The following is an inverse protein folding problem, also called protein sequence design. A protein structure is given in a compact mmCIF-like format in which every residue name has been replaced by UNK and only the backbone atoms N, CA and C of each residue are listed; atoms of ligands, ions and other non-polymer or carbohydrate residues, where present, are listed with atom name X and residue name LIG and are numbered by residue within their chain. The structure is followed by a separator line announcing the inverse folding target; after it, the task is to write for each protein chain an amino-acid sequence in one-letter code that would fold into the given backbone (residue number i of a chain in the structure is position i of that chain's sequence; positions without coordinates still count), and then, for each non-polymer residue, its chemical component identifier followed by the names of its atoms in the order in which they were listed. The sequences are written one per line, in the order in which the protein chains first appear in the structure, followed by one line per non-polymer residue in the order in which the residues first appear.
data_IF_467061194762
#
_entry.id   IF_467061194762
#
_cell.length_a   1.000
_cell.length_b   1.000
_cell.length_c   1.000
_cell.angle_alpha   90.00
_cell.angle_beta   90.00
_cell.angle_gamma   90.00
#
_symmetry.space_group_name_H-M   'P 1'
#
loop_
_entity.id
_entity.type
_entity.pdbx_description
1 polymer ?
#
# COMPACT_ATOMS: atom_id res chain seq x y z
N UNK A 1 26.85 -32.04 -4.27
CA UNK A 1 26.42 -31.34 -3.00
C UNK A 1 25.03 -30.58 -4.03
N UNK A 2 23.39 -30.75 -2.89
CA UNK A 2 22.24 -30.36 -3.43
C UNK A 2 22.64 -28.88 -3.74
N UNK A 3 22.61 -28.15 -4.65
CA UNK A 3 22.22 -26.71 -4.14
C UNK A 3 20.79 -26.40 -3.58
N UNK A 4 21.04 -25.60 -2.30
CA UNK A 4 20.00 -25.20 -2.11
C UNK A 4 19.42 -24.00 -2.65
N UNK A 5 18.46 -23.73 -3.10
CA UNK A 5 17.94 -22.42 -3.95
C UNK A 5 18.33 -21.62 -2.50
N UNK A 6 18.78 -20.21 -3.36
CA UNK A 6 19.24 -18.86 -2.48
C UNK A 6 17.70 -18.69 -1.94
N UNK A 7 17.47 -18.16 -0.71
CA UNK A 7 16.22 -17.80 -0.24
C UNK A 7 16.08 -17.11 -1.04
N UNK A 8 14.78 -15.94 -0.89
CA UNK A 8 14.24 -15.27 -1.63
C UNK A 8 14.67 -13.98 -1.44
N UNK A 9 14.83 -12.88 -2.08
CA UNK A 9 15.91 -11.64 -1.43
C UNK A 9 15.23 -11.01 -0.49
N UNK A 10 14.15 -11.30 -0.25
CA UNK A 10 13.19 -10.33 0.59
C UNK A 10 12.62 -11.06 1.78
N UNK A 11 12.86 -12.69 1.87
CA UNK A 11 12.23 -13.62 2.73
C UNK A 11 12.53 -12.63 4.08
N UNK A 12 13.27 -12.29 4.68
CA UNK A 12 13.25 -12.02 6.00
C UNK A 12 12.82 -10.28 6.11
N UNK A 13 12.42 -8.97 5.33
CA UNK A 13 12.02 -8.16 4.95
C UNK A 13 10.48 -8.33 4.97
N UNK A 14 9.29 -9.03 5.01
CA UNK A 14 7.66 -8.94 4.59
C UNK A 14 7.75 -8.60 3.63
N UNK A 15 8.36 -7.82 2.70
CA UNK A 15 8.02 -7.31 1.58
C UNK A 15 7.63 -8.37 0.67
N UNK A 16 6.90 -8.64 -0.50
CA UNK A 16 6.48 -9.32 -0.86
C UNK A 16 6.06 -8.81 -2.55
N UNK A 17 6.57 -9.39 -3.78
CA UNK A 17 6.32 -8.33 -4.85
C UNK A 17 5.14 -9.56 -5.37
N UNK A 18 3.71 -8.53 -5.77
CA UNK A 18 2.91 -9.79 -6.41
C UNK A 18 3.03 -10.08 -7.57
N UNK A 19 3.02 -9.02 -8.80
CA UNK A 19 3.27 -9.36 -10.15
C UNK A 19 4.59 -8.24 -10.14
N UNK A 20 5.20 -8.77 -11.56
CA UNK A 20 6.23 -8.43 -11.86
C UNK A 20 6.40 -8.35 -13.47
N UNK A 21 6.22 -7.39 -14.47
CA UNK A 21 6.76 -7.17 -15.54
C UNK A 21 7.87 -6.14 -16.16
N UNK A 22 8.16 -7.22 -17.09
CA UNK A 22 9.63 -6.32 -17.81
C UNK A 22 9.30 -6.10 -19.65
N UNK A 23 9.58 -5.15 -19.66
CA UNK A 23 9.13 -4.45 -20.93
C UNK A 23 10.84 -3.94 -21.36
N UNK A 24 11.70 -3.97 -22.58
CA UNK A 24 12.25 -3.74 -23.52
C UNK A 24 11.92 -2.63 -24.03
N UNK A 25 12.72 -1.38 -24.00
CA UNK A 25 12.71 -0.40 -24.25
C UNK A 25 13.27 -0.04 -25.91
N UNK A 26 12.83 -0.39 -27.31
CA UNK A 26 13.38 -0.62 -28.28
C UNK A 26 14.03 1.29 -28.95
N UNK A 27 13.77 2.02 -28.21
CA UNK A 27 13.99 3.79 -28.81
C UNK A 27 15.10 4.43 -27.99
N UNK A 28 15.71 3.89 -27.22
CA UNK A 28 17.20 3.57 -26.43
C UNK A 28 17.93 3.37 -27.37
N UNK A 29 19.26 4.19 -27.29
CA UNK A 29 20.74 3.84 -27.77
C UNK A 29 21.20 2.28 -26.92
N UNK A 30 20.67 2.62 -25.13
CA UNK A 30 21.43 1.68 -24.82
C UNK A 30 20.59 0.55 -24.17
N UNK A 31 20.60 -0.59 -23.98
CA UNK A 31 19.74 -1.65 -23.27
C UNK A 31 19.10 -1.18 -22.43
N UNK A 32 17.90 -0.65 -22.80
CA UNK A 32 16.80 -0.31 -21.33
C UNK A 32 16.16 -1.10 -21.09
N UNK A 33 15.38 -1.29 -19.92
CA UNK A 33 14.55 -2.10 -19.19
C UNK A 33 13.49 -1.44 -18.34
N UNK A 34 11.85 -1.56 -18.90
CA UNK A 34 10.98 -0.62 -18.09
C UNK A 34 10.56 -2.19 -16.99
N UNK A 35 10.82 -1.98 -16.08
CA UNK A 35 10.58 -2.99 -14.76
C UNK A 35 9.49 -2.50 -14.06
N UNK A 36 7.97 -3.39 -13.77
CA UNK A 36 7.29 -2.88 -13.29
C UNK A 36 6.57 -3.97 -12.07
N UNK A 37 6.60 -3.19 -10.63
CA UNK A 37 5.95 -4.71 -9.96
C UNK A 37 4.83 -3.78 -9.35
N UNK A 38 3.67 -4.73 -8.84
CA UNK A 38 3.12 -4.26 -7.70
C UNK A 38 3.19 -5.16 -6.37
N UNK A 39 3.01 -3.96 -5.23
CA UNK A 39 3.30 -5.28 -4.04
C UNK A 39 1.93 -6.14 -4.02
N UNK A 40 2.45 -6.86 -2.88
CA UNK A 40 1.41 -7.20 -2.10
C UNK A 40 0.89 -6.81 -1.20
N UNK A 41 -0.29 -6.72 -0.73
CA UNK A 41 -0.64 -5.97 0.60
C UNK A 41 0.00 -5.18 1.07
N UNK A 42 -0.39 -3.89 0.08
CA UNK A 42 0.74 -2.31 0.17
C UNK A 42 1.96 -2.63 0.98
N UNK A 43 2.74 -3.55 0.73
CA UNK A 43 4.02 -3.59 1.11
C UNK A 43 4.99 -2.41 0.30
N UNK A 44 5.42 -2.22 1.30
CA UNK A 44 6.39 -0.40 1.13
C UNK A 44 8.29 -0.41 1.40
N UNK A 45 8.44 0.48 0.79
CA UNK A 45 10.07 -0.04 0.97
C UNK A 45 11.03 -0.33 0.42
N UNK A 46 9.99 -0.63 -0.66
CA UNK A 46 11.50 -1.69 -1.40
C UNK A 46 12.58 -1.52 -1.27
N UNK A 47 13.89 -2.21 -1.68
CA UNK A 47 14.98 -1.81 -2.07
C UNK A 47 15.73 -1.66 -3.27
N UNK A 48 16.25 -1.08 -4.14
CA UNK A 48 16.45 -0.91 -5.21
C UNK A 48 16.91 -1.97 -6.04
N UNK A 49 16.26 -2.52 -7.14
CA UNK A 49 17.02 -4.04 -7.93
C UNK A 49 18.20 -3.78 -7.90
N UNK A 50 19.00 -5.11 -7.38
CA UNK A 50 20.49 -5.03 -7.42
C UNK A 50 21.33 -6.06 -8.87
N UNK A 51 22.21 -5.97 -9.67
CA UNK A 51 22.68 -6.73 -10.24
C UNK A 51 23.73 -7.25 -9.02
N UNK A 52 23.26 -8.61 -8.97
CA UNK A 52 24.47 -9.07 -7.78
C UNK A 52 25.79 -10.08 -8.51
N UNK A 53 26.19 -10.20 -9.48
CA UNK A 53 27.40 -10.00 -9.81
C UNK A 53 28.06 -8.63 -10.08
N UNK A 54 27.77 -7.21 -10.05
CA UNK A 54 28.37 -6.10 -10.23
C UNK A 54 28.71 -4.92 -9.05
N UNK A 55 29.67 -4.47 -9.16
CA UNK A 55 30.05 -3.81 -7.63
C UNK A 55 29.30 -2.31 -7.98
N UNK A 56 29.06 -1.89 -6.88
CA UNK A 56 28.07 -0.55 -6.07
C UNK A 56 29.96 0.50 -6.43
N UNK A 57 29.31 1.62 -7.41
CA UNK A 57 30.23 2.57 -8.00
C UNK A 57 29.87 4.01 -7.36
N UNK A 58 27.97 4.21 -7.01
CA UNK A 58 27.19 5.35 -6.65
C UNK A 58 25.96 5.13 -6.38
N UNK A 59 25.00 5.71 -5.49
CA UNK A 59 24.17 5.15 -4.66
C UNK A 59 23.39 6.36 -4.13
N UNK A 60 22.35 7.09 -4.89
CA UNK A 60 21.27 7.79 -4.14
C UNK A 60 19.94 7.04 -3.83
N UNK A 61 19.33 7.89 -3.13
CA UNK A 61 17.73 7.43 -2.88
C UNK A 61 17.22 6.41 -4.04
N UNK A 62 16.74 6.83 -5.05
CA UNK A 62 16.21 6.66 -6.28
C UNK A 62 17.30 5.97 -7.44
N UNK A 63 18.59 5.92 -7.43
CA UNK A 63 19.30 5.78 -8.16
C UNK A 63 20.73 4.70 -7.49
N UNK A 64 20.94 3.62 -8.45
CA UNK A 64 21.94 2.50 -7.98
C UNK A 64 23.04 3.08 -8.97
N UNK A 65 24.30 2.87 -9.85
CA UNK A 65 25.09 2.80 -10.50
C UNK A 65 25.87 1.71 -10.20
N UNK A 66 25.86 0.45 -10.63
CA UNK A 66 26.60 -0.62 -10.76
C UNK A 66 27.43 -0.69 -12.05
N UNK A 67 29.36 -1.11 -12.07
CA UNK A 67 30.06 -0.80 -12.81
C UNK A 67 30.99 -2.51 -12.77
N UNK A 68 31.55 -2.79 -13.72
CA UNK A 68 32.45 -4.05 -13.78
C UNK A 68 33.15 -4.07 -14.99
N UNK A 69 34.52 -3.74 -15.12
CA UNK A 69 35.33 -3.49 -16.27
C UNK A 69 34.97 -2.61 -17.32
N UNK A 70 34.02 -2.91 -18.56
CA UNK A 70 33.63 -2.11 -19.08
C UNK A 70 32.06 -1.82 -19.34
N UNK A 71 31.88 -2.59 -18.45
CA UNK A 71 29.99 -2.71 -18.15
C UNK A 71 29.30 -1.72 -17.42
N UNK A 72 28.64 -1.13 -17.21
CA UNK A 72 28.01 -0.20 -16.78
C UNK A 72 26.40 -0.23 -16.73
N UNK A 73 25.68 -0.58 -15.59
CA UNK A 73 24.06 -0.74 -15.57
C UNK A 73 23.78 0.68 -14.51
N UNK A 74 22.56 1.35 -14.68
CA UNK A 74 22.36 2.74 -13.89
C UNK A 74 21.04 2.20 -13.64
N UNK A 75 20.55 2.08 -12.93
CA UNK A 75 18.91 1.32 -12.08
C UNK A 75 18.36 2.54 -11.73
N UNK A 76 17.24 2.99 -11.80
CA UNK A 76 16.12 4.16 -11.66
C UNK A 76 15.35 3.76 -11.19
N UNK A 77 14.58 4.21 -10.09
CA UNK A 77 13.73 4.37 -9.03
C UNK A 77 12.48 5.25 -10.03
N UNK A 78 11.66 4.59 -10.72
CA UNK A 78 10.49 6.01 -11.56
C UNK A 78 9.62 6.13 -10.22
N UNK A 79 8.72 5.10 -9.27
CA UNK A 79 7.68 5.38 -8.95
C UNK A 79 8.04 4.39 -7.26
N UNK A 80 7.80 4.81 -5.94
CA UNK A 80 7.87 4.24 -4.51
C UNK A 80 6.74 3.68 -4.34
N UNK A 81 6.67 2.00 -4.05
CA UNK A 81 5.73 1.92 -3.55
C UNK A 81 4.97 2.80 -2.51
N UNK A 82 3.28 2.92 -1.94
CA UNK A 82 2.97 3.50 -1.61
C UNK A 82 2.73 2.57 -0.21
N UNK A 83 3.09 3.18 0.79
CA UNK A 83 2.88 2.53 2.06
C UNK A 83 1.09 2.53 2.49
N UNK A 84 0.50 1.50 3.33
CA UNK A 84 -0.63 1.48 4.02
C UNK A 84 -1.43 2.85 3.77
N UNK A 85 -2.41 3.27 3.77
CA UNK A 85 -3.41 4.11 4.50
C UNK A 85 -3.11 4.44 5.69
N UNK A 86 -2.48 5.80 6.08
CA UNK A 86 -2.86 6.05 7.49
C UNK A 86 -3.70 7.50 7.66
N UNK A 87 -3.97 7.39 9.20
CA UNK A 87 -4.40 8.85 9.59
C UNK A 87 -5.25 8.42 10.40
N UNK A 88 -6.16 9.47 10.12
CA UNK A 88 -7.77 9.52 10.99
C UNK A 88 -8.66 9.93 9.92
N UNK A 89 -10.03 10.10 9.91
CA UNK A 89 -11.43 10.57 9.44
C UNK A 89 -12.48 11.16 10.50
N UNK A 90 -12.88 12.10 9.80
CA UNK A 90 -14.18 12.39 10.70
C UNK A 90 -15.49 12.53 10.13
N UNK A 91 -16.58 12.04 10.78
CA UNK A 91 -17.95 11.53 10.21
C UNK A 91 -19.08 12.66 10.87
N UNK A 92 -19.69 13.44 10.16
CA UNK A 92 -20.76 13.97 10.56
C UNK A 92 -21.93 13.47 10.08
N UNK A 93 -23.11 13.81 10.81
CA UNK A 93 -23.94 13.68 10.64
C UNK A 93 -25.11 14.18 11.95
N UNK A 94 -26.45 14.61 11.35
CA UNK A 94 -27.27 15.72 11.69
C UNK A 94 -26.46 16.76 12.49
N UNK A 95 -26.04 17.38 12.30
CA UNK A 95 -24.74 18.91 12.36
C UNK A 95 -23.99 18.22 14.31
N UNK A 96 -23.43 16.68 14.37
CA UNK A 96 -22.96 16.08 14.71
C UNK A 96 -21.51 15.50 14.13
N UNK A 97 -20.36 16.17 14.82
CA UNK A 97 -19.59 15.51 14.34
C UNK A 97 -18.56 14.48 15.04
N UNK A 98 -18.64 12.95 14.69
CA UNK A 98 -17.88 12.41 15.40
C UNK A 98 -15.87 12.32 15.16
N UNK A 99 -14.73 13.02 15.84
CA UNK A 99 -13.71 13.07 15.05
C UNK A 99 -12.69 12.48 15.79
N UNK A 100 -11.91 12.04 14.76
CA UNK A 100 -10.47 11.71 14.98
C UNK A 100 -10.24 10.06 14.86
N UNK A 101 -11.15 9.71 14.21
CA UNK A 101 -11.51 8.17 13.90
C UNK A 101 -10.17 7.41 13.01
N UNK A 102 -9.42 6.60 13.66
CA UNK A 102 -8.25 6.22 12.86
C UNK A 102 -8.97 5.57 11.42
N UNK A 103 -8.57 5.69 10.51
CA UNK A 103 -8.40 4.68 9.07
C UNK A 103 -8.79 2.77 9.83
N UNK A 104 -7.96 2.51 10.39
CA UNK A 104 -7.84 1.14 10.67
C UNK A 104 -9.20 1.02 11.89
N UNK A 105 -9.72 1.73 12.68
CA UNK A 105 -10.94 1.18 13.41
C UNK A 105 -11.55 0.25 13.12
N UNK A 106 -11.78 -0.81 13.96
CA UNK A 106 -13.06 -1.71 13.67
C UNK A 106 -14.31 -1.49 13.68
N UNK A 107 -14.63 -2.69 13.08
CA UNK A 107 -16.40 -2.43 12.77
C UNK A 107 -17.46 -2.06 14.35
N UNK A 108 -16.66 -3.27 15.61
CA UNK A 108 -17.51 -2.56 17.23
C UNK A 108 -17.04 -1.38 17.13
N UNK A 109 -15.67 -0.56 16.77
CA UNK A 109 -15.05 1.09 17.62
C UNK A 109 -15.88 1.62 16.74
N UNK A 110 -16.18 1.16 15.31
CA UNK A 110 -16.63 2.82 14.47
C UNK A 110 -18.06 2.71 14.96
N UNK A 111 -18.96 1.33 15.05
CA UNK A 111 -20.06 1.35 15.84
C UNK A 111 -20.90 1.82 17.38
N UNK A 112 -19.77 1.77 17.94
CA UNK A 112 -19.78 2.77 19.18
C UNK A 112 -19.63 4.25 19.32
N UNK A 113 -18.39 4.53 18.59
CA UNK A 113 -18.44 5.93 17.81
C UNK A 113 -19.68 6.64 17.42
N UNK A 114 -20.06 5.93 16.45
CA UNK A 114 -21.05 6.49 16.03
C UNK A 114 -22.91 6.37 16.64
N UNK A 115 -22.87 5.21 17.39
CA UNK A 115 -24.15 5.64 18.58
C UNK A 115 -23.54 6.41 19.45
N UNK A 116 -22.83 7.29 19.72
CA UNK A 116 -22.41 8.27 20.71
C UNK A 116 -23.28 9.64 20.33
N UNK A 117 -23.99 9.64 18.76
CA UNK A 117 -24.70 10.39 18.41
C UNK A 117 -26.25 9.70 18.65
N UNK A 118 -27.32 10.08 19.84
CA UNK A 118 -28.62 9.10 20.05
C UNK A 118 -29.12 9.37 18.59
N UNK A 119 -29.40 10.22 18.18
CA UNK A 119 -30.08 10.39 16.68
C UNK A 119 -30.30 9.42 15.80
N UNK A 120 -28.70 8.67 15.80
CA UNK A 120 -28.64 7.36 14.92
C UNK A 120 -29.08 6.28 15.47
N UNK A 121 -29.64 6.11 16.77
CA UNK A 121 -30.06 4.72 17.51
C UNK A 121 -29.05 3.54 17.39
N UNK A 122 -29.44 2.64 17.20
CA UNK A 122 -28.50 0.94 16.72
C UNK A 122 -28.23 1.00 15.83
N UNK A 123 -26.86 0.69 15.64
CA UNK A 123 -26.26 0.49 13.83
C UNK A 123 -25.88 -0.58 13.95
N UNK A 124 -25.76 -1.86 13.12
CA UNK A 124 -24.93 -2.96 12.35
C UNK A 124 -23.74 -1.76 11.62
N UNK A 125 -22.50 -2.24 11.62
CA UNK A 125 -21.35 -1.47 11.37
C UNK A 125 -20.96 -3.01 10.56
N UNK A 126 -20.81 -3.22 9.25
CA UNK A 126 -19.49 -4.51 8.62
C UNK A 126 -18.62 -3.44 7.92
N UNK A 127 -17.62 -4.28 7.73
CA UNK A 127 -15.91 -3.38 6.91
C UNK A 127 -15.41 -4.31 5.56
N UNK A 128 -15.04 -3.98 4.78
CA UNK A 128 -14.35 -4.51 3.28
C UNK A 128 -12.94 -3.47 3.64
N UNK A 129 -12.13 -4.51 4.54
CA UNK A 129 -10.53 -3.61 4.98
C UNK A 129 -9.59 -3.89 3.62
N UNK A 130 -9.06 -2.73 3.46
CA UNK A 130 -7.70 -2.94 2.54
C UNK A 130 -6.92 -2.22 2.78
N UNK A 131 -5.44 -2.76 2.47
CA UNK A 131 -4.27 -1.99 2.86
C UNK A 131 -4.51 -0.51 2.10
N UNK A 132 -5.90 -0.18 1.17
CA UNK A 132 -5.96 0.63 0.39
C UNK A 132 -6.64 2.06 0.93
N UNK A 133 -7.67 1.37 1.62
CA UNK A 133 -8.55 1.90 2.26
C UNK A 133 -9.41 1.49 3.00
N UNK A 134 -10.24 1.62 3.25
CA UNK A 134 -11.94 0.63 4.04
C UNK A 134 -13.15 0.82 3.37
N UNK A 135 -13.74 0.25 3.32
CA UNK A 135 -15.09 0.30 3.11
C UNK A 135 -16.37 -0.17 4.03
N UNK A 136 -16.91 0.86 4.64
CA UNK A 136 -18.04 0.58 5.88
C UNK A 136 -19.32 0.73 5.14
N UNK A 137 -19.89 -0.52 5.43
CA UNK A 137 -21.62 -0.83 5.69
C UNK A 137 -21.96 -0.48 6.77
N UNK A 138 -22.93 0.62 6.48
CA UNK A 138 -23.44 1.15 8.26
C UNK A 138 -25.30 1.15 7.75
N UNK A 139 -25.40 -0.02 8.87
CA UNK A 139 -27.01 0.20 8.72
C UNK A 139 -27.63 -0.14 9.70
N UNK A 140 -28.83 1.07 9.68
CA UNK A 140 -29.71 1.42 10.86
C UNK A 140 -30.75 0.47 11.56
N UNK A 141 -30.68 0.16 12.67
CA UNK A 141 -31.45 -1.07 12.73
C UNK A 141 -32.69 -0.30 13.76
N UNK A 142 -33.16 0.77 14.10
CA UNK A 142 -33.85 0.89 15.22
C UNK A 142 -34.81 2.54 14.48
N UNK A 143 -33.57 3.36 13.58
CA UNK A 143 -34.03 4.43 13.00
C UNK A 143 -34.87 3.82 11.67
N UNK A 144 -36.06 4.24 11.21
CA UNK A 144 -37.19 3.60 9.92
C UNK A 144 -36.85 4.94 8.78
N UNK A 145 -37.20 4.53 8.09
CA UNK A 145 -37.27 5.37 6.43
C UNK A 145 -35.45 5.57 5.96
N UNK A 146 -36.07 6.53 5.24
CA UNK A 146 -34.55 7.36 4.38
C UNK A 146 -33.89 7.80 5.07
N UNK A 147 -32.63 7.32 5.66
CA UNK A 147 -31.43 8.24 6.60
C UNK A 147 -30.63 9.48 5.83
N UNK A 148 -30.09 10.62 6.61
CA UNK A 148 -29.61 10.86 5.20
C UNK A 148 -27.32 10.76 5.30
N UNK A 149 -27.06 10.84 4.17
CA UNK A 149 -25.81 10.28 4.19
C UNK A 149 -25.07 11.47 5.14
N UNK A 150 -24.48 10.13 5.83
CA UNK A 150 -22.77 10.61 6.20
C UNK A 150 -21.71 11.11 5.34
N UNK A 151 -21.47 12.43 6.40
CA UNK A 151 -20.42 13.10 5.38
C UNK A 151 -19.03 12.75 6.52
#
# INVERSE_FOLDING_TARGET
ALLKRKPPALADSGQFIQSLLVQKLTNSSDVTYKITTSPFNCASDFPLIEIGFLQKNNTSQDMLVLAQDTATVTVTRLQRASPPLKGTFSVEIFGQIVKDLSVNINEDDLKYALQGIPDLGMLSVNSTMSCKGNVWEINWLTMPGNQPLLK
#
